data_IF_141584168806
#
_entry.id   IF_141584168806
#
_cell.length_a   1.000
_cell.length_b   1.000
_cell.length_c   1.000
_cell.angle_alpha   90.00
_cell.angle_beta   90.00
_cell.angle_gamma   90.00
#
_symmetry.space_group_name_H-M   'P 1'
#
loop_
_entity.id
_entity.type
_entity.pdbx_description
1 polymer ?
#
# COMPACT_ATOMS: atom_id res chain seq x y z
N UNK A 1 -6.85 -13.97 -2.68
CA UNK A 1 -6.67 -13.55 -4.35
C UNK A 1 -8.63 -14.04 -4.80
N UNK A 2 -9.12 -12.97 -5.64
CA UNK A 2 -9.93 -13.16 -6.59
C UNK A 2 -9.81 -12.57 -7.22
N UNK A 3 -9.54 -13.26 -8.34
CA UNK A 3 -9.37 -13.06 -10.15
C UNK A 3 -10.51 -13.91 -11.05
N UNK A 4 -11.41 -12.35 -11.64
CA UNK A 4 -12.10 -12.48 -12.75
C UNK A 4 -12.20 -11.64 -13.58
N UNK A 5 -12.10 -11.09 -14.34
CA UNK A 5 -12.43 -10.60 -15.50
C UNK A 5 -11.63 -10.50 -16.48
N UNK A 6 -12.46 -10.98 -17.78
CA UNK A 6 -12.18 -10.71 -18.95
C UNK A 6 -11.02 -9.96 -19.48
N UNK A 7 -11.71 -8.91 -20.59
CA UNK A 7 -11.39 -7.59 -21.28
C UNK A 7 -11.56 -6.36 -20.41
N UNK A 8 -11.50 -6.18 -19.06
CA UNK A 8 -11.06 -5.65 -17.89
C UNK A 8 -9.80 -5.63 -17.53
N UNK A 9 -8.74 -5.70 -18.06
CA UNK A 9 -7.38 -6.11 -17.89
C UNK A 9 -6.73 -4.56 -16.93
N UNK A 10 -7.36 -3.30 -17.00
CA UNK A 10 -6.86 -2.09 -16.93
C UNK A 10 -6.91 -1.86 -15.29
N UNK A 11 -8.16 -2.56 -14.73
CA UNK A 11 -8.60 -2.53 -12.96
C UNK A 11 -8.07 -3.39 -12.46
N UNK A 12 -7.27 -4.73 -12.96
CA UNK A 12 -6.60 -5.26 -11.68
C UNK A 12 -5.82 -4.98 -10.97
N UNK A 13 -5.46 -3.79 -11.05
CA UNK A 13 -4.73 -2.10 -10.54
C UNK A 13 -5.74 -2.11 -9.47
N UNK A 14 -6.77 -1.94 -8.90
CA UNK A 14 -7.68 -2.16 -7.83
C UNK A 14 -7.50 -3.28 -7.02
N UNK A 15 -7.32 -4.54 -7.30
CA UNK A 15 -7.04 -5.97 -6.64
C UNK A 15 -6.15 -5.80 -5.85
N UNK A 16 -4.66 -5.36 -6.51
CA UNK A 16 -3.97 -5.38 -5.87
C UNK A 16 -4.03 -4.26 -4.48
N UNK A 17 -4.25 -3.08 -5.57
CA UNK A 17 -4.25 -1.36 -4.39
C UNK A 17 -5.24 -1.82 -3.00
N UNK A 18 -6.10 -2.70 -3.10
CA UNK A 18 -6.96 -3.11 -1.94
C UNK A 18 -6.23 -4.25 -1.19
N UNK A 19 -5.53 -4.78 -1.49
CA UNK A 19 -4.50 -5.91 -0.79
C UNK A 19 -3.71 -5.53 0.09
N UNK A 20 -2.74 -4.02 -0.87
CA UNK A 20 -1.86 -3.86 -0.40
C UNK A 20 -2.50 -2.58 0.43
N UNK A 21 -3.08 -1.87 0.28
CA UNK A 21 -3.17 -0.63 1.65
C UNK A 21 -3.81 -1.37 2.72
N UNK A 22 -4.17 -3.00 2.54
CA UNK A 22 -4.99 -3.29 3.77
C UNK A 22 -3.54 -4.14 4.67
N UNK A 23 -2.61 -4.59 3.56
CA UNK A 23 -1.55 -5.07 4.35
C UNK A 23 -0.72 -4.21 4.86
N UNK A 24 -0.44 -2.83 4.34
CA UNK A 24 0.63 -1.67 5.04
C UNK A 24 0.02 -1.20 6.23
N UNK A 25 -1.57 -1.33 6.38
CA UNK A 25 -2.14 -0.74 7.62
C UNK A 25 -2.21 -2.11 8.75
N UNK A 26 -2.06 -3.36 8.44
CA UNK A 26 -2.01 -4.06 9.48
C UNK A 26 -0.27 -3.91 9.35
N UNK A 27 0.61 -3.98 8.75
CA UNK A 27 2.26 -3.75 9.46
C UNK A 27 2.13 -2.55 10.15
N UNK A 28 1.63 -1.54 10.06
CA UNK A 28 2.05 -0.38 11.00
C UNK A 28 1.43 -1.00 12.41
N UNK A 29 0.58 -1.99 12.60
CA UNK A 29 0.47 -2.94 13.86
C UNK A 29 1.34 -3.41 14.03
N UNK A 30 1.52 -4.42 12.97
CA UNK A 30 2.65 -5.54 13.47
C UNK A 30 3.90 -4.68 14.15
N UNK A 31 4.43 -3.46 13.30
CA UNK A 31 5.48 -2.77 14.03
C UNK A 31 5.37 -2.45 15.58
N UNK A 32 4.88 -2.06 15.64
CA UNK A 32 3.50 -1.08 17.12
C UNK A 32 4.06 -2.57 18.43
N UNK A 33 3.51 -3.74 17.87
CA UNK A 33 2.96 -4.65 18.75
C UNK A 33 4.30 -5.80 18.92
N UNK A 34 5.60 -5.82 17.93
CA UNK A 34 6.57 -6.85 18.02
C UNK A 34 7.60 -5.71 18.22
N UNK A 35 7.88 -4.50 18.30
CA UNK A 35 8.98 -3.48 18.72
C UNK A 35 8.91 -2.92 20.19
N UNK A 36 8.96 -3.61 20.96
CA UNK A 36 8.68 -2.81 22.38
C UNK A 36 9.67 -1.86 22.97
N UNK A 37 9.69 -1.07 23.29
CA UNK A 37 10.03 0.32 23.35
C UNK A 37 10.99 1.15 22.14
N UNK A 38 9.66 1.02 21.37
CA UNK A 38 9.64 2.12 20.31
C UNK A 38 9.26 3.28 20.61
N UNK A 39 9.96 4.23 20.29
CA UNK A 39 10.13 5.89 20.45
C UNK A 39 8.47 6.04 20.59
N UNK A 40 7.62 7.16 21.27
CA UNK A 40 6.63 7.75 21.31
C UNK A 40 6.39 8.08 19.94
N UNK A 41 7.37 9.07 19.24
CA UNK A 41 7.08 9.73 17.93
C UNK A 41 6.96 8.52 16.76
N UNK A 42 7.80 7.70 16.69
CA UNK A 42 7.15 6.03 15.63
C UNK A 42 6.03 5.98 15.88
N UNK A 43 5.60 5.40 17.42
CA UNK A 43 4.18 5.38 17.54
C UNK A 43 2.86 5.54 17.26
N UNK A 44 3.24 7.45 17.01
CA UNK A 44 2.16 8.03 16.85
C UNK A 44 2.50 8.38 15.08
N UNK A 45 3.34 8.22 14.81
CA UNK A 45 3.62 7.95 13.17
C UNK A 45 3.10 6.86 12.66
N UNK A 46 3.45 5.60 13.12
CA UNK A 46 2.31 4.75 12.72
C UNK A 46 1.24 4.24 12.97
N UNK A 47 0.56 4.99 14.50
CA UNK A 47 -1.13 4.73 14.38
C UNK A 47 -1.61 6.32 13.33
N UNK A 48 -1.27 7.61 12.84
CA UNK A 48 -1.46 8.38 11.77
C UNK A 48 -1.69 7.43 10.42
N UNK A 49 -0.88 6.97 10.33
CA UNK A 49 -0.21 5.86 9.11
C UNK A 49 -1.54 4.76 8.87
N UNK A 50 -1.55 4.16 9.88
CA UNK A 50 -2.49 3.07 9.74
C UNK A 50 -3.93 3.44 9.95
N UNK A 51 -4.07 5.02 10.25
CA UNK A 51 -5.44 5.72 9.78
C UNK A 51 -5.76 5.83 8.25
N UNK A 52 -4.71 6.53 8.03
CA UNK A 52 -4.39 7.30 6.64
C UNK A 52 -4.57 6.21 5.53
N UNK A 53 -4.16 4.65 5.54
CA UNK A 53 -3.90 3.74 4.86
C UNK A 53 -4.82 2.91 4.94
N UNK A 54 -6.09 2.79 5.97
CA UNK A 54 -7.29 2.46 6.15
C UNK A 54 -7.99 3.12 5.53
N UNK A 55 -7.94 4.28 5.47
CA UNK A 55 -8.89 5.38 4.60
C UNK A 55 -8.70 5.20 3.09
N UNK A 56 -7.82 5.03 2.49
CA UNK A 56 -7.36 5.20 1.38
C UNK A 56 -7.59 3.43 0.62
N UNK A 57 -7.52 2.11 1.59
CA UNK A 57 -8.18 0.94 1.74
C UNK A 57 -10.00 1.31 1.42
N UNK A 58 -10.63 1.69 2.19
CA UNK A 58 -11.97 1.79 2.11
C UNK A 58 -12.39 2.60 1.09
N UNK A 59 -11.91 3.91 0.32
CA UNK A 59 -11.85 4.21 -0.94
C UNK A 59 -11.56 3.38 -2.07
N UNK A 60 -10.81 2.55 -2.32
CA UNK A 60 -10.05 1.78 -2.76
C UNK A 60 -11.17 0.08 -3.20
N UNK A 61 -11.89 -0.22 -2.27
CA UNK A 61 -13.07 -0.79 -1.87
C UNK A 61 -14.30 -0.48 -2.57
N UNK A 62 -14.56 1.10 -2.19
CA UNK A 62 -15.60 1.76 -3.01
C UNK A 62 -15.57 1.48 -4.46
N UNK A 63 -14.20 1.82 -5.44
CA UNK A 63 -14.11 2.07 -6.79
C UNK A 63 -13.95 0.50 -7.09
N UNK A 64 -13.96 -0.66 -6.40
CA UNK A 64 -13.85 -1.77 -6.61
C UNK A 64 -15.21 -2.34 -6.93
N UNK A 65 -16.18 -2.18 -5.93
CA UNK A 65 -17.67 -2.47 -5.63
C UNK A 65 -18.25 -1.75 -7.30
N UNK A 66 -17.87 -0.08 -7.28
CA UNK A 66 -18.22 0.68 -8.04
C UNK A 66 -18.26 -0.23 -10.02
N UNK A 67 -16.89 -0.59 -9.95
CA UNK A 67 -16.54 -1.45 -11.06
C UNK A 67 -17.34 -2.72 -11.60
N UNK A 68 -17.22 -3.58 -10.00
CA UNK A 68 -18.21 -4.69 -10.24
C UNK A 68 -19.38 -4.79 -10.46
N UNK A 69 -19.93 -3.65 -9.62
CA UNK A 69 -22.14 -3.47 -10.32
C UNK A 69 -22.25 -2.21 -11.42
N UNK A 70 -20.95 -1.95 -12.30
CA UNK A 70 -21.22 -0.73 -13.45
C UNK A 70 -20.81 -1.49 -14.42
N UNK A 71 -22.05 -2.38 -15.18
CA UNK A 71 -21.27 -3.57 -16.42
C UNK A 71 -21.10 -2.22 -17.32
N UNK A 72 -20.39 -1.17 -17.53
CA UNK A 72 -19.69 -0.48 -18.20
C UNK A 72 -18.83 0.47 -17.31
N UNK A 73 -17.11 0.82 -17.79
CA UNK A 73 -16.83 1.38 -17.20
C UNK A 73 -16.42 2.83 -18.13
N UNK A 74 -17.15 4.17 -17.79
CA UNK A 74 -16.47 5.04 -18.41
C UNK A 74 -15.03 5.91 -18.28
N UNK A 75 -14.81 6.46 -18.94
CA UNK A 75 -13.25 6.89 -19.90
C UNK A 75 -13.12 7.72 -17.77
N UNK A 76 -14.44 8.58 -17.90
CA UNK A 76 -13.92 9.48 -16.19
C UNK A 76 -13.79 8.22 -14.99
N UNK A 77 -14.17 7.43 -15.09
CA UNK A 77 -13.80 6.27 -14.24
C UNK A 77 -12.93 5.38 -13.92
N UNK A 78 -12.13 5.50 -15.05
CA UNK A 78 -10.85 4.68 -15.58
C UNK A 78 -9.45 6.42 -15.11
N UNK A 79 -9.80 7.49 -15.95
CA UNK A 79 -9.06 8.59 -14.91
C UNK A 79 -8.94 9.08 -13.81
N UNK A 80 -10.51 8.64 -13.04
CA UNK A 80 -10.10 8.34 -11.27
C UNK A 80 -9.70 6.99 -10.60
N UNK A 81 -9.95 5.97 -11.24
CA UNK A 81 -8.99 4.91 -10.99
C UNK A 81 -7.22 5.16 -10.98
N UNK A 82 -6.90 6.21 -12.32
CA UNK A 82 -5.66 6.33 -12.19
C UNK A 82 -5.37 7.00 -11.32
N UNK A 83 -5.97 8.14 -10.81
CA UNK A 83 -5.52 9.04 -10.03
C UNK A 83 -5.58 8.54 -8.75
N UNK A 84 -6.16 7.78 -7.96
CA UNK A 84 -6.45 6.46 -7.39
C UNK A 84 -4.85 6.21 -6.77
N UNK A 85 -4.76 5.25 -8.24
CA UNK A 85 -3.13 4.25 -8.41
C UNK A 85 -2.45 5.24 -7.94
N UNK A 86 -2.12 6.33 -8.40
CA UNK A 86 -0.71 7.28 -8.48
C UNK A 86 -0.50 7.79 -7.53
N UNK A 87 -2.24 8.22 -6.31
CA UNK A 87 -1.87 8.31 -4.93
C UNK A 87 -1.76 7.18 -3.64
N UNK A 88 -2.37 5.80 -4.00
CA UNK A 88 -1.76 4.92 -3.27
C UNK A 88 -0.26 4.94 -3.86
N UNK A 89 0.29 4.89 -4.50
CA UNK A 89 1.96 4.72 -4.83
C UNK A 89 2.74 6.19 -3.99
N UNK A 90 2.21 7.15 -4.05
CA UNK A 90 2.96 7.88 -3.12
C UNK A 90 2.95 7.63 -1.82
N UNK A 91 1.72 7.18 -1.43
CA UNK A 91 1.42 6.80 -0.32
C UNK A 91 2.64 5.57 0.29
N UNK A 92 2.79 4.56 -0.68
CA UNK A 92 3.51 3.04 -0.47
C UNK A 92 5.00 3.84 -0.13
N UNK A 93 5.67 4.52 -0.92
CA UNK A 93 6.41 5.17 -1.06
C UNK A 93 6.99 5.81 0.64
N UNK A 94 5.92 6.55 0.85
CA UNK A 94 6.41 7.51 2.03
C UNK A 94 6.06 6.67 3.32
N UNK A 95 5.45 5.49 3.59
CA UNK A 95 5.30 4.57 4.05
C UNK A 95 6.53 3.64 4.28
N UNK A 96 7.07 3.29 3.21
CA UNK A 96 8.58 2.74 2.86
C UNK A 96 9.78 3.67 3.58
N UNK A 97 9.60 5.11 3.13
CA UNK A 97 10.36 5.54 4.13
C UNK A 97 10.54 5.77 5.50
N UNK A 98 9.17 5.94 6.55
CA UNK A 98 9.31 5.88 7.29
C UNK A 98 9.81 4.13 8.28
N UNK A 99 9.29 3.52 7.16
CA UNK A 99 10.24 2.11 7.99
C UNK A 99 11.29 2.02 7.41
N UNK A 100 12.46 2.67 6.64
CA UNK A 100 13.47 2.77 6.80
C UNK A 100 13.88 3.73 7.96
N UNK A 101 13.90 4.61 8.04
CA UNK A 101 13.50 5.38 9.36
C UNK A 101 13.80 4.84 10.35
N UNK A 102 12.63 4.01 11.12
CA UNK A 102 12.31 3.17 12.08
C UNK A 102 13.60 2.52 11.96
N UNK A 103 14.61 1.79 11.22
CA UNK A 103 15.00 0.55 10.95
C UNK A 103 16.74 1.25 11.08
N UNK A 104 16.96 2.22 10.56
CA UNK A 104 18.47 3.43 10.78
C UNK A 104 18.42 3.85 12.26
N UNK A 105 17.25 4.13 12.80
CA UNK A 105 17.65 5.14 13.78
C UNK A 105 16.62 5.05 15.03
N UNK A 106 15.57 4.38 14.88
CA UNK A 106 15.10 3.57 16.60
C UNK A 106 16.25 3.04 17.63
N UNK A 107 15.80 3.37 18.31
CA UNK A 107 17.05 2.47 19.65
C UNK A 107 16.65 1.42 19.79
N UNK A 108 15.03 1.04 19.09
CA UNK A 108 14.24 -0.44 19.61
C UNK A 108 14.92 -1.41 18.10
N UNK A 109 14.98 -0.90 17.11
CA UNK A 109 15.19 -1.67 15.84
C UNK A 109 16.55 -1.57 15.60
N UNK A 110 17.68 -0.44 15.39
CA UNK A 110 19.01 -0.45 14.89
C UNK A 110 20.14 -1.44 15.09
N UNK A 111 19.59 -1.95 16.22
CA UNK A 111 20.55 -2.95 16.62
C UNK A 111 19.77 -4.48 16.47
N UNK A 112 18.89 -4.70 16.73
CA UNK A 112 18.16 -5.53 16.85
C UNK A 112 17.84 -6.56 16.02
N UNK A 113 18.61 -7.40 15.59
CA UNK A 113 18.27 -8.65 14.06
C UNK A 113 16.47 -9.06 14.07
N UNK A 114 16.03 -8.83 14.69
CA UNK A 114 14.71 -9.58 14.35
C UNK A 114 13.58 -8.35 14.10
N UNK A 115 13.66 -7.08 14.47
CA UNK A 115 13.55 -6.13 14.15
C UNK A 115 14.17 -5.36 12.13
N UNK A 116 14.85 -5.37 12.31
CA UNK A 116 16.07 -5.63 10.82
C UNK A 116 14.79 -6.80 10.03
N UNK A 117 14.65 -7.99 10.03
CA UNK A 117 14.27 -8.77 9.38
C UNK A 117 12.72 -8.70 9.06
N UNK A 118 11.65 -8.40 10.10
CA UNK A 118 10.60 -7.47 10.32
C UNK A 118 10.60 -6.37 9.45
N UNK A 119 11.52 -5.05 9.60
CA UNK A 119 11.26 -4.07 8.67
C UNK A 119 11.46 -4.22 7.05
N UNK A 120 12.48 -4.63 7.39
CA UNK A 120 13.48 -5.57 5.74
C UNK A 120 12.04 -6.34 5.06
N UNK A 121 11.19 -7.09 5.05
CA UNK A 121 10.11 -7.75 4.92
C UNK A 121 8.76 -6.85 4.32
N UNK A 122 8.49 -6.09 5.39
CA UNK A 122 7.32 -5.25 5.34
C UNK A 122 7.87 -4.01 4.03
N UNK A 123 8.99 -3.62 4.18
CA UNK A 123 9.40 -2.72 2.65
C UNK A 123 9.69 -3.40 1.75
N UNK A 124 10.15 -4.87 1.45
CA UNK A 124 10.56 -5.39 -0.03
C UNK A 124 8.59 -5.73 -0.68
N UNK A 125 7.44 -6.62 0.66
CA UNK A 125 5.84 -6.42 0.25
C UNK A 125 5.64 -5.07 0.02
N UNK A 126 5.55 -4.07 0.21
CA UNK A 126 5.33 -2.28 -0.27
C UNK A 126 6.45 -2.13 -1.55
N UNK A 127 7.40 -2.40 -1.74
CA UNK A 127 8.02 -1.96 -2.75
C UNK A 127 7.77 -3.25 -3.99
N UNK A 128 7.00 -4.51 -3.86
CA UNK A 128 6.32 -5.25 -4.65
C UNK A 128 5.19 -4.12 -5.80
N UNK A 129 4.05 -3.80 -4.19
CA UNK A 129 3.32 -3.14 -4.80
C UNK A 129 3.43 -1.97 -5.68
N UNK A 130 4.39 -0.62 -4.96
CA UNK A 130 5.04 0.21 -6.01
C UNK A 130 5.73 -0.37 -7.45
N UNK A 131 5.82 -1.63 -7.82
CA UNK A 131 6.55 -2.23 -8.69
C UNK A 131 5.05 -2.50 -9.85
N UNK A 132 3.74 -2.58 -9.17
CA UNK A 132 2.91 -2.96 -9.66
C UNK A 132 2.14 -1.48 -10.14
N UNK A 133 2.04 -0.60 -9.56
CA UNK A 133 1.50 1.07 -9.78
C UNK A 133 2.47 1.33 -10.67
N UNK A 134 3.70 1.31 -10.82
CA UNK A 134 4.15 1.90 -11.81
C UNK A 134 3.78 1.43 -12.79
N UNK A 135 4.02 -0.51 -13.62
CA UNK A 135 4.10 -0.79 -14.57
C UNK A 135 2.15 -0.50 -14.98
N UNK A 136 1.36 0.08 -14.47
CA UNK A 136 -0.02 0.71 -14.66
C UNK A 136 0.18 1.56 -14.56
N UNK A 137 1.05 2.60 -14.15
CA UNK A 137 0.90 4.29 -14.66
C UNK A 137 1.86 4.55 -15.77
N UNK A 138 2.78 3.73 -15.63
CA UNK A 138 4.07 4.35 -16.76
C UNK A 138 4.53 2.88 -17.52
N UNK A 139 4.06 1.79 -17.43
CA UNK A 139 4.43 0.99 -18.46
C UNK A 139 3.66 0.73 -19.46
N UNK A 140 4.35 1.56 -20.98
CA UNK A 140 3.81 1.34 -22.02
C UNK A 140 3.41 0.15 -22.80
N UNK A 141 2.48 -0.12 -23.26
CA UNK A 141 1.89 -1.61 -23.96
C UNK A 141 2.95 -1.74 -24.76
N UNK A 142 3.45 -2.80 -24.71
CA UNK A 142 4.39 -2.71 -26.29
C UNK A 142 3.19 -2.46 -27.53
N UNK A 143 3.90 -1.85 -28.06
CA UNK A 143 3.72 -1.50 -29.92
C UNK A 143 3.03 -2.69 -30.99
#
# INVERSE_FOLDING_TARGET
MQYYYGNQMPLRVLDEAEFWKQQEAEHTEVIREALSGLEPEYVQALKEWEQALTKTHQQVVSYVETVNRGGYVFEELQQQVTELVKYCLEESLQFIELCREIAVNSAAAKDNPFAKTLLNHIIRESEYFVGIARIVLYGNPPA
#
